data_IF_028394160793
#
_entry.id   IF_028394160793
#
_cell.length_a   1.000
_cell.length_b   1.000
_cell.length_c   1.000
_cell.angle_alpha   90.00
_cell.angle_beta   90.00
_cell.angle_gamma   90.00
#
_symmetry.space_group_name_H-M   'P 1'
#
loop_
_entity.id
_entity.type
_entity.pdbx_description
1 polymer ?
#
# COMPACT_ATOMS: atom_id res chain seq x y z
N UNK A 1 0.71 -10.22 -24.40
CA UNK A 1 1.88 -10.40 -23.18
C UNK A 1 2.04 -11.12 -22.46
N UNK A 2 2.55 -12.15 -21.98
CA UNK A 2 2.19 -13.06 -20.74
C UNK A 2 2.58 -12.75 -19.61
N UNK A 3 3.56 -11.38 -18.99
CA UNK A 3 3.35 -10.77 -18.16
C UNK A 3 2.87 -9.68 -17.80
N UNK A 4 1.25 -9.40 -17.34
CA UNK A 4 1.10 -8.49 -16.94
C UNK A 4 1.78 -7.13 -16.27
N UNK A 5 1.39 -5.90 -17.03
CA UNK A 5 2.21 -4.82 -16.22
C UNK A 5 1.62 -4.77 -14.87
N UNK A 6 2.33 -3.62 -14.18
CA UNK A 6 2.02 -3.57 -12.03
C UNK A 6 1.49 -2.61 -12.72
N UNK A 7 0.35 -2.31 -11.71
CA UNK A 7 -0.46 -1.14 -11.70
C UNK A 7 -0.13 -0.52 -10.61
N UNK A 8 0.35 -0.09 -10.04
CA UNK A 8 0.78 1.01 -8.45
C UNK A 8 0.03 2.24 -8.25
N UNK A 9 -1.15 1.84 -7.47
CA UNK A 9 -1.45 3.52 -6.51
C UNK A 9 -1.55 3.18 -5.29
N UNK A 10 -0.74 3.93 -4.39
CA UNK A 10 -1.17 3.85 -2.81
C UNK A 10 -2.31 4.39 -2.38
N UNK A 11 -2.70 3.52 -1.05
CA UNK A 11 -3.61 3.74 -0.51
C UNK A 11 -3.41 4.59 0.54
N UNK A 12 -1.80 4.98 0.90
CA UNK A 12 -0.98 5.66 2.04
C UNK A 12 -2.14 5.31 3.40
N UNK A 13 -3.24 5.65 3.62
CA UNK A 13 -3.75 5.47 5.09
C UNK A 13 -4.92 5.21 5.12
N UNK A 14 -5.28 4.87 6.26
CA UNK A 14 -6.83 4.55 6.78
C UNK A 14 -8.01 5.81 5.93
N UNK A 15 -9.65 5.51 5.76
CA UNK A 15 -10.50 6.27 5.40
C UNK A 15 -10.34 7.63 6.05
N UNK A 16 -10.43 7.72 7.31
CA UNK A 16 -10.55 9.10 8.49
C UNK A 16 -9.42 10.13 7.74
N UNK A 17 -8.08 9.42 7.69
CA UNK A 17 -6.96 10.06 7.53
C UNK A 17 -6.93 10.61 6.39
N UNK A 18 -7.42 10.54 5.06
CA UNK A 18 -7.19 10.84 3.65
C UNK A 18 -7.12 12.27 3.38
N UNK A 19 -8.34 12.85 3.98
CA UNK A 19 -8.46 14.32 3.56
C UNK A 19 -7.46 15.23 3.88
N UNK A 20 -6.31 15.20 5.26
CA UNK A 20 -5.39 15.96 6.08
C UNK A 20 -4.19 15.05 5.49
N UNK A 21 -3.70 13.99 4.84
CA UNK A 21 -2.85 13.70 4.30
C UNK A 21 -2.64 13.42 2.66
N UNK A 22 -3.96 13.45 2.30
CA UNK A 22 -3.98 13.46 0.32
C UNK A 22 -5.42 14.45 -0.12
N UNK A 23 -4.36 15.34 -0.55
CA UNK A 23 -5.74 16.44 -1.38
C UNK A 23 -6.58 15.88 -2.50
N UNK A 24 -5.78 15.55 -3.53
CA UNK A 24 -6.41 14.85 -5.03
C UNK A 24 -6.71 13.62 -5.36
N UNK A 25 -6.59 12.70 -4.04
CA UNK A 25 -7.58 11.31 -3.78
C UNK A 25 -7.87 10.64 -3.00
N UNK A 26 -9.11 10.08 -3.17
CA UNK A 26 -10.02 9.54 -1.84
C UNK A 26 -9.71 8.60 -2.09
N UNK A 27 -10.11 7.59 -0.62
CA UNK A 27 -10.56 6.62 -0.30
C UNK A 27 -10.76 5.67 -1.20
N UNK A 28 -12.08 5.31 -1.84
CA UNK A 28 -13.07 5.40 -2.02
C UNK A 28 -12.17 5.02 -3.66
N UNK A 29 -11.73 5.97 -4.00
CA UNK A 29 -11.46 6.58 -5.13
C UNK A 29 -10.10 5.81 -5.85
N UNK A 30 -9.04 5.52 -4.85
CA UNK A 30 -8.11 4.89 -5.09
C UNK A 30 -8.33 2.92 -5.20
N UNK A 31 -9.65 2.78 -4.19
CA UNK A 31 -9.78 1.35 -4.45
C UNK A 31 -10.59 1.19 -5.58
N UNK A 32 -11.19 1.87 -6.43
CA UNK A 32 -11.89 1.97 -7.67
C UNK A 32 -10.86 1.76 -8.20
N UNK A 33 -9.81 2.49 -8.55
CA UNK A 33 -8.42 2.41 -9.91
C UNK A 33 -7.92 0.96 -9.55
N UNK A 34 -7.76 0.92 -8.73
CA UNK A 34 -7.18 -0.48 -8.16
C UNK A 34 -8.07 -1.73 -8.65
N UNK A 35 -9.20 -1.60 -8.42
CA UNK A 35 -10.01 -2.87 -8.64
C UNK A 35 -10.44 -2.54 -10.32
N UNK A 36 -10.54 -1.39 -11.02
CA UNK A 36 -10.49 -1.56 -12.22
C UNK A 36 -9.41 -2.02 -12.77
N UNK A 37 -7.80 -1.32 -12.39
CA UNK A 37 -6.86 -2.18 -13.25
C UNK A 37 -6.97 -3.62 -13.00
N UNK A 38 -7.09 -3.95 -11.99
CA UNK A 38 -7.28 -5.57 -11.76
C UNK A 38 -8.31 -6.20 -13.09
N UNK A 39 -9.37 -5.65 -12.94
CA UNK A 39 -10.59 -5.88 -14.15
C UNK A 39 -9.95 -5.76 -15.24
N UNK A 40 -8.75 -5.49 -15.89
CA UNK A 40 -7.99 -5.22 -16.75
C UNK A 40 -6.97 -5.87 -16.99
N UNK A 41 -7.10 -6.64 -15.77
CA UNK A 41 -5.48 -7.49 -16.06
C UNK A 41 -4.27 -7.66 -15.97
N UNK A 42 -4.30 -5.91 -15.10
CA UNK A 42 -2.97 -5.59 -14.41
C UNK A 42 -3.13 -6.40 -13.30
N UNK A 43 -1.19 -6.53 -12.84
CA UNK A 43 -1.14 -7.00 -11.29
C UNK A 43 -1.02 -5.79 -10.34
N UNK A 44 -1.58 -5.68 -9.55
CA UNK A 44 -2.04 -4.13 -8.50
C UNK A 44 -1.25 -4.42 -7.49
N UNK A 45 -0.77 -3.22 -7.63
CA UNK A 45 0.18 -2.84 -6.08
C UNK A 45 -0.08 -1.94 -5.06
N UNK A 46 -0.55 -1.55 -3.91
CA UNK A 46 -1.13 -0.73 -3.23
C UNK A 46 0.31 -0.64 -1.71
N UNK A 47 -0.13 0.51 -1.30
CA UNK A 47 0.75 0.93 -0.14
C UNK A 47 -0.17 1.57 1.20
N UNK A 48 0.06 1.42 2.57
CA UNK A 48 -0.42 1.68 3.40
C UNK A 48 0.87 1.76 4.33
N UNK A 49 0.83 3.28 5.10
CA UNK A 49 1.57 3.51 6.41
C UNK A 49 1.37 3.51 7.86
N UNK A 50 1.88 3.17 8.84
CA UNK A 50 1.81 3.35 10.22
C UNK A 50 2.51 4.62 10.61
N UNK A 51 1.43 5.15 11.88
CA UNK A 51 1.90 5.99 12.73
C UNK A 51 1.42 7.59 12.27
N UNK A 52 0.67 7.40 11.42
CA UNK A 52 -0.26 8.79 11.21
C UNK A 52 -1.28 9.27 12.13
N UNK A 53 -1.81 8.06 12.62
CA UNK A 53 -2.73 8.47 13.76
C UNK A 53 -3.92 7.38 13.72
N UNK A 54 -3.65 6.75 12.49
CA UNK A 54 -5.50 5.50 12.28
C UNK A 54 -4.76 4.82 13.75
N UNK A 55 -6.07 4.01 13.78
CA UNK A 55 -6.46 3.24 14.91
C UNK A 55 -6.15 1.55 14.01
N UNK A 56 -6.45 0.83 15.06
CA UNK A 56 -5.91 -0.53 14.91
C UNK A 56 -7.01 -1.48 14.03
N UNK A 57 -8.38 -0.91 13.96
CA UNK A 57 -9.53 -1.34 13.47
C UNK A 57 -9.58 -1.05 12.10
N UNK A 58 -9.09 0.45 12.24
CA UNK A 58 -8.77 1.13 10.81
C UNK A 58 -7.79 0.13 10.20
N UNK A 59 -6.78 -0.17 10.12
CA UNK A 59 -5.72 -0.69 9.60
C UNK A 59 -6.12 -1.95 9.21
N UNK A 60 -6.94 -2.85 9.81
CA UNK A 60 -7.42 -3.67 9.62
C UNK A 60 -8.38 -3.87 8.42
N UNK A 61 -9.34 -2.57 8.60
CA UNK A 61 -10.77 -2.55 7.23
C UNK A 61 -9.78 -2.15 6.15
N UNK A 62 -8.82 -1.10 6.45
CA UNK A 62 -7.78 -0.98 5.53
C UNK A 62 -7.38 -2.05 3.81
N UNK A 63 -6.75 -3.34 5.28
CA UNK A 63 -6.28 -4.43 4.49
C UNK A 63 -7.35 -5.10 3.66
N UNK A 64 -8.24 -5.36 4.42
CA UNK A 64 -9.52 -5.95 4.18
C UNK A 64 -9.92 -5.21 2.47
N UNK A 65 -10.30 -3.80 2.74
CA UNK A 65 -10.70 -3.44 1.55
C UNK A 65 -10.06 -3.60 0.42
N UNK A 66 -8.08 -3.12 0.81
CA UNK A 66 -7.38 -3.69 -0.04
C UNK A 66 -7.65 -4.99 -0.87
N UNK A 67 -7.87 -6.39 -0.42
CA UNK A 67 -7.42 -7.26 -0.65
C UNK A 67 -9.28 -7.55 -1.46
N UNK A 68 -10.11 -7.15 -1.25
CA UNK A 68 -11.16 -6.85 -1.75
C UNK A 68 -11.22 -6.32 -3.48
N UNK A 69 -10.52 -4.94 -3.66
CA UNK A 69 -10.61 -4.38 -4.50
C UNK A 69 -9.24 -5.54 -5.52
N UNK A 70 -9.03 -6.66 -4.95
CA UNK A 70 -7.82 -7.42 -5.63
C UNK A 70 -6.62 -7.11 -5.55
N UNK A 71 -6.29 -6.36 -4.92
CA UNK A 71 -4.30 -6.37 -4.52
C UNK A 71 -3.93 -6.90 -4.61
N UNK A 72 -2.79 -7.52 -5.61
CA UNK A 72 -2.01 -8.48 -5.58
C UNK A 72 -0.82 -8.26 -4.94
N UNK A 73 0.09 -7.12 -4.52
CA UNK A 73 1.21 -6.67 -3.54
C UNK A 73 0.61 -5.45 -2.85
N UNK A 74 1.10 -6.28 -1.51
CA UNK A 74 0.78 -4.85 -0.51
C UNK A 74 2.40 -4.24 0.26
N UNK A 75 2.54 -3.27 0.65
CA UNK A 75 3.65 -2.68 1.25
C UNK A 75 2.99 -2.25 2.40
N UNK A 76 3.45 -2.30 3.75
CA UNK A 76 3.29 -1.66 5.41
C UNK A 76 4.67 -1.05 5.73
N UNK A 77 4.74 0.17 5.53
CA UNK A 77 5.59 0.98 5.96
C UNK A 77 5.58 1.97 7.17
N UNK A 78 7.09 2.81 7.66
CA UNK A 78 6.59 3.11 9.08
C UNK A 78 6.52 4.70 7.83
N UNK A 79 5.31 5.66 8.62
CA UNK A 79 5.53 6.90 8.25
C UNK A 79 6.68 7.76 8.86
N UNK A 80 7.10 8.43 7.72
CA UNK A 80 8.34 9.52 8.07
C UNK A 80 7.74 10.78 7.45
N UNK A 81 7.75 11.52 8.55
CA UNK A 81 7.18 13.42 8.29
C UNK A 81 8.15 13.98 6.81
N UNK A 82 7.97 13.98 5.61
CA UNK A 82 8.69 14.33 4.84
C UNK A 82 9.02 15.59 4.86
N UNK A 83 8.39 16.66 5.26
CA UNK A 83 8.37 18.20 5.62
C UNK A 83 7.72 18.35 7.32
N UNK A 84 8.41 19.56 7.40
CA UNK A 84 7.10 20.36 9.03
C UNK A 84 6.18 20.58 8.60
N UNK A 85 5.53 20.86 7.15
CA UNK A 85 4.33 20.94 6.79
C UNK A 85 2.89 19.92 6.67
N UNK A 86 4.03 18.49 6.36
CA UNK A 86 2.86 17.34 6.98
C UNK A 86 2.55 16.91 8.41
N UNK A 87 2.00 16.11 8.71
CA UNK A 87 1.35 15.80 9.18
C UNK A 87 2.72 15.30 10.38
N UNK A 88 2.93 15.39 11.52
CA UNK A 88 3.38 14.90 12.74
C UNK A 88 3.68 13.19 12.68
N UNK A 89 4.64 12.61 13.13
CA UNK A 89 5.02 11.50 13.49
C UNK A 89 3.55 11.12 14.85
N UNK A 90 2.73 10.06 14.32
CA UNK A 90 2.15 9.88 15.28
C UNK A 90 2.10 8.80 16.39
N UNK A 91 3.25 8.14 16.06
CA UNK A 91 3.55 7.22 16.82
C UNK A 91 4.52 5.86 15.56
N UNK A 92 5.85 5.22 16.51
CA UNK A 92 6.51 4.54 16.12
C UNK A 92 6.27 3.01 15.99
N UNK A 93 5.43 2.70 14.79
CA UNK A 93 5.06 0.85 15.12
C UNK A 93 6.42 0.23 15.21
N UNK A 94 6.17 -0.45 16.14
CA UNK A 94 7.19 -1.95 16.72
C UNK A 94 7.22 -2.89 15.15
N UNK A 95 8.45 -3.29 15.43
CA UNK A 95 8.33 -4.57 14.33
C UNK A 95 7.68 -5.58 14.30
N UNK A 96 7.43 -5.88 15.44
CA UNK A 96 6.03 -7.36 15.69
C UNK A 96 4.43 -6.68 15.16
N UNK A 97 4.75 -5.33 15.24
CA UNK A 97 3.44 -5.16 14.62
C UNK A 97 3.00 -5.27 13.29
N UNK A 98 4.38 -4.84 12.11
CA UNK A 98 4.50 -4.94 11.24
C UNK A 98 4.53 -6.27 10.81
N UNK A 99 4.96 -7.19 11.30
CA UNK A 99 4.72 -8.93 11.22
C UNK A 99 3.38 -9.39 11.44
N UNK A 100 2.69 -8.61 12.42
CA UNK A 100 1.70 -9.34 12.61
C UNK A 100 0.21 -8.65 11.19
N UNK A 101 0.62 -7.40 11.00
CA UNK A 101 -0.38 -7.46 9.81
C UNK A 101 0.17 -7.71 8.38
N UNK A 102 1.10 -8.23 7.91
CA UNK A 102 1.47 -9.17 7.15
C UNK A 102 1.29 -10.33 7.13
N UNK A 103 0.78 -10.96 8.24
CA UNK A 103 0.23 -12.36 8.31
C UNK A 103 -1.46 -12.17 7.71
N UNK A 104 -2.15 -11.12 8.77
CA UNK A 104 -3.24 -10.31 8.23
C UNK A 104 -3.32 -10.51 6.97
N UNK A 105 -2.88 -9.84 6.24
CA UNK A 105 -2.68 -9.30 5.07
C UNK A 105 -3.31 -10.62 4.13
N UNK A 106 -2.22 -11.62 4.47
CA UNK A 106 -1.97 -12.91 3.89
C UNK A 106 -3.51 -13.51 3.80
N UNK A 107 -3.84 -13.64 5.07
CA UNK A 107 -5.10 -14.27 5.57
C UNK A 107 -5.94 -13.44 4.93
N UNK A 108 -6.09 -12.79 4.28
CA UNK A 108 -7.30 -12.29 3.47
C UNK A 108 -7.36 -12.23 1.67
N UNK A 109 -5.80 -13.05 1.27
CA UNK A 109 -5.66 -13.25 0.35
C UNK A 109 -4.58 -12.29 -0.29
N UNK A 110 -4.30 -11.58 0.00
CA UNK A 110 -3.21 -10.68 -0.48
C UNK A 110 -1.93 -11.81 -0.60
N UNK A 111 -1.66 -11.57 -1.95
CA UNK A 111 -0.54 -12.54 -2.65
C UNK A 111 0.94 -12.68 -1.99
N UNK A 112 1.47 -11.10 -1.80
CA UNK A 112 2.63 -10.81 -1.57
C UNK A 112 2.63 -9.73 -0.93
N UNK A 113 3.35 -9.44 0.54
CA UNK A 113 3.42 -8.48 1.57
C UNK A 113 4.49 -8.21 2.29
N UNK A 114 5.14 -7.10 1.75
CA UNK A 114 6.16 -6.59 1.81
C UNK A 114 5.87 -5.33 3.71
N UNK A 115 6.04 -6.06 4.61
CA UNK A 115 5.54 -5.27 5.92
C UNK A 115 7.14 -5.07 7.04
N UNK A 116 7.48 -3.86 7.10
CA UNK A 116 8.82 -3.48 8.18
C UNK A 116 8.57 -1.42 8.26
N UNK A 117 9.32 -1.60 9.48
CA UNK A 117 9.90 -0.02 8.95
C UNK A 117 10.25 0.59 8.14
N UNK A 118 11.35 -0.27 7.66
CA UNK A 118 12.21 0.37 6.61
C UNK A 118 11.85 -0.12 5.17
N UNK A 119 10.59 -0.13 5.26
CA UNK A 119 9.95 -0.56 3.89
C UNK A 119 9.30 1.01 3.04
N UNK A 120 9.43 1.20 2.05
CA UNK A 120 9.51 1.94 1.19
C UNK A 120 8.37 1.97 -0.28
N UNK A 121 7.75 2.54 -0.33
CA UNK A 121 6.68 1.88 -1.68
C UNK A 121 7.41 2.02 -2.94
N UNK A 122 8.42 3.09 -3.35
CA UNK A 122 9.30 3.65 -4.43
C UNK A 122 10.09 2.49 -4.61
N UNK A 123 11.07 2.43 -3.72
CA UNK A 123 12.04 1.49 -4.03
C UNK A 123 11.62 -0.04 -3.88
N UNK A 124 10.50 -0.35 -3.75
CA UNK A 124 10.03 -2.18 -3.67
C UNK A 124 9.44 -2.04 -5.09
N UNK A 125 8.66 -1.04 -5.65
CA UNK A 125 8.10 -0.88 -6.87
C UNK A 125 8.74 -1.28 -8.29
N UNK A 126 10.41 -0.65 -7.89
CA UNK A 126 11.33 -1.63 -9.00
C UNK A 126 12.02 -2.62 -8.94
N UNK A 127 12.19 -2.81 -7.23
CA UNK A 127 12.69 -4.38 -7.47
C UNK A 127 11.53 -5.53 -7.68
N UNK A 128 9.95 -5.21 -7.43
CA UNK A 128 9.38 -6.23 -7.78
C UNK A 128 9.06 -5.85 -9.76
N UNK A 129 9.02 -5.26 -9.97
CA UNK A 129 9.01 -4.77 -11.13
C UNK A 129 10.20 -5.57 -11.82
N UNK A 130 10.87 -5.43 -11.53
CA UNK A 130 12.39 -6.12 -12.06
C UNK A 130 11.89 -8.00 -11.92
N UNK A 131 11.43 -8.15 -10.48
CA UNK A 131 11.30 -9.69 -10.31
C UNK A 131 9.98 -10.17 -11.38
N UNK A 132 9.25 -9.18 -11.58
CA UNK A 132 8.08 -10.00 -12.79
C UNK A 132 8.64 -9.31 -14.37
N UNK A 133 9.83 -9.01 -14.30
CA UNK A 133 9.86 -8.62 -15.65
C UNK A 133 9.90 -7.62 -16.47
N UNK A 134 9.25 -6.45 -15.34
CA UNK A 134 8.43 -5.46 -15.86
C UNK A 134 9.32 -3.91 -15.98
N UNK A 135 10.62 -3.98 -16.21
CA UNK A 135 12.28 -3.02 -15.40
C UNK A 135 11.58 -1.69 -16.35
N UNK A 136 11.04 -1.75 -17.55
CA UNK A 136 10.95 -0.29 -18.20
C UNK A 136 9.85 0.36 -17.52
N UNK A 137 8.73 -0.22 -16.85
CA UNK A 137 7.77 0.48 -15.88
C UNK A 137 8.43 0.75 -15.07
N UNK A 138 9.26 0.15 -14.36
CA UNK A 138 10.08 0.45 -13.35
C UNK A 138 10.94 2.13 -13.41
N UNK A 139 11.48 2.07 -14.33
CA UNK A 139 12.18 2.85 -14.78
C UNK A 139 11.42 4.84 -15.34
N UNK A 140 10.28 3.71 -15.33
CA UNK A 140 9.34 5.26 -15.78
C UNK A 140 8.80 5.56 -14.39
#
# INVERSE_FOLDING_TARGET
DANPDIFNHNLETVDRLQKPIRKTSTYKGTLSVLSHAKSRGFTTKSGIMLGIGEKQDEIRQAITDLAQAGVNILTIGQYLQPTPEHAPIDRWAPPEEFDSWKEFALSVGIEVVESGPLVRSSYHAEEQSDRFGVEEAASA
#
